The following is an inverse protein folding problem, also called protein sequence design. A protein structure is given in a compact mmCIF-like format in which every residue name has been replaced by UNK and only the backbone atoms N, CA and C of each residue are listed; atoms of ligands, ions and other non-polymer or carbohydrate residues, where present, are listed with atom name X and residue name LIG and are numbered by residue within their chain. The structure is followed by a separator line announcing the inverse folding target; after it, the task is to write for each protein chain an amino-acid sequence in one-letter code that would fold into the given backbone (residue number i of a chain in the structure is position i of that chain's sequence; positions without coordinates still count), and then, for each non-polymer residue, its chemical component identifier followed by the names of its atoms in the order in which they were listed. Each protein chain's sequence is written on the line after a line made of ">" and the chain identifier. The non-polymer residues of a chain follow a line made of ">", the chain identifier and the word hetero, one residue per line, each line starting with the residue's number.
data_IF_154955017079
#
_entry.id   IF_154955017079
#
_cell.length_a   1.000
_cell.length_b   1.000
_cell.length_c   1.000
_cell.angle_alpha   90.00
_cell.angle_beta   90.00
_cell.angle_gamma   90.00
#
_symmetry.space_group_name_H-M   'P 1'
#
loop_
_entity.id
_entity.type
_entity.pdbx_description
1 polymer ?
#
# COMPACT_ATOMS: atom_id res chain seq x y z
N UNK A 1 31.21 -7.81 8.61
CA UNK A 1 29.97 -8.54 8.10
C UNK A 1 28.56 -7.55 9.17
N UNK A 2 27.32 -7.07 8.29
CA UNK A 2 26.81 -6.42 8.48
C UNK A 2 25.54 -7.38 9.06
N UNK A 3 24.42 -6.46 9.77
CA UNK A 3 23.47 -7.29 10.42
C UNK A 3 22.58 -5.99 10.27
N UNK A 4 21.21 -6.81 10.42
CA UNK A 4 19.82 -6.04 10.00
C UNK A 4 19.03 -6.71 11.35
N UNK A 5 18.33 -5.48 11.86
CA UNK A 5 17.43 -5.95 13.10
C UNK A 5 15.97 -6.03 12.46
N UNK A 6 15.03 -7.05 12.86
CA UNK A 6 14.37 -7.66 11.95
C UNK A 6 12.87 -7.90 13.13
N UNK A 7 11.71 -7.14 12.95
CA UNK A 7 10.50 -7.52 13.71
C UNK A 7 9.77 -8.20 13.17
N UNK A 8 9.35 -9.18 13.11
CA UNK A 8 8.17 -10.44 12.68
C UNK A 8 7.06 -9.86 12.38
N UNK A 9 6.76 -9.98 11.02
CA UNK A 9 5.15 -9.52 11.06
C UNK A 9 4.15 -10.84 11.50
N UNK A 10 3.54 -10.92 12.00
CA UNK A 10 2.55 -11.82 12.07
C UNK A 10 1.56 -11.44 11.57
N UNK A 11 1.49 -12.77 10.27
CA UNK A 11 0.32 -12.48 9.32
C UNK A 11 -0.76 -13.11 9.95
N UNK A 12 -1.62 -12.60 11.01
CA UNK A 12 -2.73 -12.46 11.89
C UNK A 12 -4.26 -11.76 11.10
N UNK A 13 -4.45 -12.93 9.78
CA UNK A 13 -5.81 -12.41 9.51
C UNK A 13 -6.11 -10.99 8.54
N UNK A 14 -7.24 -10.83 8.51
CA UNK A 14 -7.94 -9.27 7.86
C UNK A 14 -7.93 -8.21 9.02
N UNK A 15 -7.65 -8.36 10.09
CA UNK A 15 -7.99 -7.41 10.81
C UNK A 15 -6.35 -6.18 10.52
N UNK A 16 -6.36 -5.48 10.47
CA UNK A 16 -5.35 -3.93 10.05
C UNK A 16 -5.26 -3.30 11.33
N UNK A 17 -5.42 -4.23 12.45
CA UNK A 17 -4.93 -3.18 13.40
C UNK A 17 -3.32 -3.12 13.65
N UNK A 18 -2.87 -2.65 13.60
CA UNK A 18 -1.72 -2.09 13.17
C UNK A 18 -1.25 -1.66 15.09
N UNK A 19 -0.86 -2.76 15.39
CA UNK A 19 -0.06 -2.91 16.65
C UNK A 19 1.03 -2.85 15.88
N UNK A 20 1.51 -1.82 16.56
CA UNK A 20 2.78 -0.95 16.46
C UNK A 20 3.67 -1.31 17.54
N UNK A 21 4.73 -2.39 16.87
CA UNK A 21 5.28 -3.17 18.11
C UNK A 21 6.06 -2.04 18.31
N UNK A 22 6.34 -2.29 19.83
CA UNK A 22 7.14 -1.30 20.28
C UNK A 22 8.90 -1.39 19.75
N UNK A 23 9.48 -0.02 18.99
CA UNK A 23 10.59 0.35 18.31
C UNK A 23 11.31 -0.59 19.72
N UNK A 24 11.96 -1.40 19.25
CA UNK A 24 13.47 -2.16 20.24
C UNK A 24 13.21 -3.53 20.55
N UNK A 25 12.24 -4.20 19.85
CA UNK A 25 11.88 -5.55 20.23
C UNK A 25 12.29 -6.46 19.03
N UNK A 26 13.47 -5.74 18.19
CA UNK A 26 13.75 -6.83 16.81
C UNK A 26 14.41 -7.71 17.27
N UNK A 27 14.77 -8.87 16.23
CA UNK A 27 15.68 -9.62 16.46
C UNK A 27 16.85 -9.49 15.45
N UNK A 28 18.25 -9.87 15.97
CA UNK A 28 19.70 -9.03 15.02
C UNK A 28 19.35 -10.81 14.20
N UNK A 29 20.63 -10.22 12.64
CA UNK A 29 20.01 -10.88 12.10
C UNK A 29 21.60 -10.87 10.98
N UNK A 30 22.46 -11.41 10.53
CA UNK A 30 23.58 -11.70 9.55
C UNK A 30 23.09 -11.27 7.91
N UNK A 31 23.58 -9.65 7.78
CA UNK A 31 23.47 -9.45 6.52
C UNK A 31 24.70 -9.78 5.37
N UNK A 32 24.52 -10.46 4.57
CA UNK A 32 25.43 -10.80 3.33
C UNK A 32 25.37 -9.91 2.41
N UNK A 33 26.09 -8.74 1.81
CA UNK A 33 26.42 -7.72 1.16
C UNK A 33 26.75 -8.36 -0.91
N UNK A 34 27.06 -9.40 -0.64
CA UNK A 34 27.81 -10.15 -1.79
C UNK A 34 26.29 -10.68 -2.39
N UNK A 35 25.45 -11.42 -1.48
CA UNK A 35 23.96 -12.39 -1.70
C UNK A 35 23.62 -11.35 -2.46
N UNK A 36 23.05 -10.01 -1.51
CA UNK A 36 21.73 -9.36 -1.32
C UNK A 36 22.16 -7.82 -1.86
N UNK A 37 23.61 -7.53 -2.16
CA UNK A 37 23.54 -5.95 -2.55
C UNK A 37 24.07 -5.36 -1.66
N UNK A 38 24.40 -4.16 -1.26
CA UNK A 38 24.48 -2.78 -0.70
C UNK A 38 23.86 -2.97 0.41
N UNK A 39 24.09 -3.11 1.79
CA UNK A 39 22.52 -2.86 2.98
C UNK A 39 21.89 -1.24 2.94
N UNK A 40 23.23 -0.10 2.33
CA UNK A 40 22.37 1.02 1.86
C UNK A 40 21.17 1.01 0.97
N UNK A 41 20.88 -0.06 1.00
CA UNK A 41 19.95 -0.10 -0.61
C UNK A 41 18.54 -0.64 0.09
N UNK A 42 18.80 -1.23 1.19
CA UNK A 42 17.64 -1.41 2.44
C UNK A 42 17.14 -1.05 3.20
N UNK A 43 16.01 -0.11 3.19
CA UNK A 43 15.26 0.86 3.61
C UNK A 43 15.25 0.46 5.21
N UNK A 44 14.85 1.08 6.39
CA UNK A 44 14.33 0.92 7.20
C UNK A 44 12.59 0.59 6.68
N UNK A 45 11.75 -0.14 7.20
CA UNK A 45 10.73 -0.84 6.81
C UNK A 45 10.46 -1.64 5.87
N UNK A 46 11.66 -2.02 5.35
CA UNK A 46 11.90 -3.14 4.28
C UNK A 46 11.69 -4.10 4.59
N UNK A 47 10.64 -4.91 3.84
CA UNK A 47 10.10 -6.68 3.81
C UNK A 47 11.51 -7.47 3.41
N UNK A 48 11.83 -8.24 4.50
CA UNK A 48 12.79 -9.23 4.39
C UNK A 48 12.35 -10.28 4.65
N UNK A 49 12.78 -11.76 4.24
CA UNK A 49 12.58 -13.30 4.39
C UNK A 49 13.98 -13.35 5.29
N UNK A 50 13.91 -13.91 6.63
CA UNK A 50 14.47 -14.38 7.53
C UNK A 50 14.76 -15.60 7.83
N UNK A 51 15.63 -16.67 7.54
CA UNK A 51 15.70 -17.67 8.26
C UNK A 51 15.88 -17.86 10.06
N UNK A 52 14.90 -18.66 10.42
CA UNK A 52 14.78 -18.60 12.24
C UNK A 52 14.49 -20.04 12.44
N UNK A 53 14.35 -20.35 13.81
CA UNK A 53 14.34 -21.50 14.29
C UNK A 53 12.78 -22.24 13.90
N UNK A 54 12.21 -21.89 13.24
CA UNK A 54 10.47 -22.09 13.38
C UNK A 54 10.52 -22.20 10.65
N UNK A 55 11.86 -22.34 10.33
CA UNK A 55 11.67 -21.53 9.37
C UNK A 55 12.18 -20.44 8.40
N UNK A 56 11.73 -20.13 7.41
CA UNK A 56 11.89 -19.05 6.67
C UNK A 56 10.81 -17.84 7.38
N UNK A 57 10.96 -16.83 7.20
CA UNK A 57 9.32 -15.92 7.90
C UNK A 57 9.39 -14.51 7.65
N UNK A 58 9.10 -13.70 7.17
CA UNK A 58 8.71 -12.05 6.76
C UNK A 58 8.53 -11.66 7.91
N UNK A 59 9.98 -10.62 7.67
CA UNK A 59 10.04 -10.01 8.95
C UNK A 59 9.80 -8.04 8.07
N UNK A 60 10.04 -6.92 8.89
CA UNK A 60 10.60 -6.13 8.77
C UNK A 60 11.30 -4.97 8.83
N UNK A 61 12.59 -4.45 8.53
CA UNK A 61 13.61 -3.76 8.81
C UNK A 61 13.36 -2.80 9.86
N UNK A 62 13.85 -2.98 11.42
CA UNK A 62 13.62 -1.68 12.01
C UNK A 62 15.29 -1.01 12.30
N UNK A 63 16.32 -1.73 12.21
CA UNK A 63 17.55 -1.34 12.28
C UNK A 63 18.86 -1.29 11.38
N UNK A 64 20.17 -1.46 11.93
CA UNK A 64 20.84 -1.69 10.80
C UNK A 64 22.23 -1.48 12.17
N UNK A 65 22.96 -2.61 12.16
CA UNK A 65 24.07 -2.34 12.59
C UNK A 65 25.82 -2.85 11.45
N UNK A 66 26.52 -1.66 11.41
CA UNK A 66 27.67 -2.44 10.15
C UNK A 66 28.79 -3.09 10.87
N UNK A 67 28.73 -3.41 11.84
CA UNK A 67 29.99 -4.18 12.49
C UNK A 67 29.59 -5.18 14.16
N UNK A 68 30.60 -5.87 14.39
CA UNK A 68 29.99 -6.39 15.92
C UNK A 68 30.12 -5.43 16.98
N UNK A 69 31.02 -4.19 17.05
CA UNK A 69 30.87 -3.47 17.95
C UNK A 69 29.77 -2.84 18.71
N UNK A 70 29.57 -2.02 17.05
CA UNK A 70 28.10 -1.11 16.78
C UNK A 70 26.67 -2.23 17.26
N UNK A 71 26.83 -3.64 16.90
CA UNK A 71 25.58 -4.28 17.16
C UNK A 71 25.90 -4.88 18.50
N UNK A 72 27.40 -4.56 19.61
CA UNK A 72 26.83 -4.96 21.23
C UNK A 72 26.34 -3.37 21.51
N UNK A 73 26.60 -2.24 21.37
CA UNK A 73 26.32 -0.92 21.73
C UNK A 73 25.21 -0.68 21.36
N UNK A 74 23.95 -1.70 20.79
CA UNK A 74 23.11 -1.54 20.45
C UNK A 74 22.12 -2.82 21.37
N UNK A 75 23.20 -3.54 21.91
CA UNK A 75 22.18 -4.29 23.22
C UNK A 75 22.24 -5.70 23.24
N UNK A 76 22.76 -5.74 21.28
CA UNK A 76 22.95 -7.21 21.36
C UNK A 76 24.28 -7.83 21.96
N UNK A 77 24.28 -8.57 22.95
CA UNK A 77 25.55 -8.93 23.51
C UNK A 77 25.23 -11.00 23.30
N UNK A 78 24.50 -11.23 22.02
CA UNK A 78 24.50 -12.67 21.83
C UNK A 78 25.38 -12.61 20.48
N UNK A 79 25.72 -13.93 20.41
CA UNK A 79 26.38 -14.29 19.25
C UNK A 79 24.97 -14.61 17.91
N UNK A 80 24.94 -13.77 16.65
CA UNK A 80 24.02 -13.16 15.65
C UNK A 80 24.07 -15.16 14.97
N UNK A 81 23.31 -15.82 14.65
CA UNK A 81 23.59 -17.69 13.95
C UNK A 81 22.69 -17.48 12.78
N UNK A 82 21.53 -16.71 12.58
CA UNK A 82 20.38 -16.54 11.47
C UNK A 82 20.76 -15.56 10.76
N UNK A 83 20.22 -15.45 9.73
CA UNK A 83 21.18 -14.01 8.48
C UNK A 83 19.35 -14.23 7.75
N UNK A 84 19.48 -12.99 6.96
CA UNK A 84 18.45 -13.05 5.83
C UNK A 84 18.89 -13.80 4.49
N UNK A 85 18.22 -14.09 4.03
CA UNK A 85 17.87 -14.88 2.88
C UNK A 85 17.82 -14.11 1.94
N UNK A 86 16.53 -12.80 1.91
CA UNK A 86 15.82 -12.30 0.97
C UNK A 86 15.57 -11.13 0.94
N UNK A 87 16.07 -9.97 0.14
CA UNK A 87 15.07 -8.63 0.34
C UNK A 87 13.60 -8.58 -0.34
N UNK A 88 12.73 -8.67 -0.03
CA UNK A 88 11.29 -8.65 -0.88
C UNK A 88 10.83 -6.87 -1.49
N UNK A 89 11.54 -7.34 -2.66
CA UNK A 89 10.62 -6.04 -3.38
C UNK A 89 9.67 -6.01 -4.04
N UNK A 90 8.94 -4.96 -2.88
CA UNK A 90 7.25 -5.08 -2.75
C UNK A 90 6.91 -3.38 -3.83
N UNK A 91 8.35 -2.60 -4.87
CA UNK A 91 7.79 -1.51 -5.74
C UNK A 91 6.45 -1.20 -6.17
N UNK A 92 6.68 -2.46 -7.02
CA UNK A 92 5.41 -2.82 -8.38
C UNK A 92 4.13 -2.84 -7.64
N UNK A 93 4.22 -4.04 -6.26
CA UNK A 93 2.78 -3.68 -5.63
C UNK A 93 2.75 -2.69 -4.87
N UNK A 94 3.43 -1.86 -3.86
CA UNK A 94 3.11 -0.26 -3.50
C UNK A 94 2.84 0.36 -5.03
N UNK A 95 3.54 0.39 -5.76
CA UNK A 95 3.15 1.51 -6.84
C UNK A 95 1.52 1.14 -7.46
N UNK A 96 1.27 -0.04 -7.38
CA UNK A 96 -0.13 -0.38 -7.86
C UNK A 96 -1.41 -0.37 -6.63
N UNK A 97 -0.85 -0.39 -5.59
CA UNK A 97 -1.77 -0.69 -4.17
C UNK A 97 -1.88 1.08 -4.34
N UNK A 98 -0.75 2.13 -4.87
CA UNK A 98 -1.16 3.53 -4.43
C UNK A 98 -1.76 3.84 -6.09
N UNK A 99 -2.21 3.66 -6.97
CA UNK A 99 -2.84 3.46 -8.21
C UNK A 99 -4.31 3.20 -7.31
N UNK A 100 -4.43 2.20 -6.94
CA UNK A 100 -5.84 2.21 -6.78
C UNK A 100 -6.31 2.58 -5.62
N UNK A 101 -5.49 3.57 -4.36
CA UNK A 101 -6.48 4.32 -3.65
C UNK A 101 -6.59 5.12 -4.29
N UNK A 102 -5.73 6.12 -5.14
CA UNK A 102 -5.77 6.92 -5.53
C UNK A 102 -7.02 6.94 -6.83
N UNK A 103 -7.23 6.06 -7.44
CA UNK A 103 -8.72 5.44 -8.03
C UNK A 103 -10.19 5.60 -7.33
N UNK A 104 -10.03 4.99 -6.05
CA UNK A 104 -10.90 4.69 -5.31
C UNK A 104 -11.12 6.28 -4.70
N UNK A 105 -10.05 7.15 -4.12
CA UNK A 105 -10.75 8.24 -3.85
C UNK A 105 -11.05 9.23 -4.55
N UNK A 106 -10.61 9.42 -6.23
CA UNK A 106 -11.56 9.90 -7.30
C UNK A 106 -13.07 9.18 -7.77
N UNK A 107 -13.36 8.21 -7.15
CA UNK A 107 -14.43 7.60 -7.82
C UNK A 107 -15.25 8.07 -6.41
N UNK A 108 -15.25 8.21 -5.35
CA UNK A 108 -15.74 8.51 -4.20
C UNK A 108 -15.96 10.08 -4.53
N UNK A 109 -14.92 10.88 -4.65
CA UNK A 109 -15.53 12.28 -5.00
C UNK A 109 -16.18 12.34 -6.44
N UNK A 110 -15.60 11.77 -6.88
CA UNK A 110 -17.00 12.06 -8.08
C UNK A 110 -18.70 11.50 -8.21
N UNK A 111 -18.84 10.36 -7.48
CA UNK A 111 -19.76 10.00 -6.23
C UNK A 111 -20.73 11.24 -5.98
N UNK A 112 -19.77 11.56 -4.97
CA UNK A 112 -20.03 12.83 -3.78
C UNK A 112 -20.76 14.01 -4.65
N UNK A 113 -20.06 14.32 -5.87
CA UNK A 113 -20.18 15.54 -6.67
C UNK A 113 -21.41 15.00 -7.41
N UNK A 114 -21.56 14.19 -8.10
CA UNK A 114 -22.87 13.51 -8.63
C UNK A 114 -23.97 14.12 -7.37
N UNK A 115 -23.86 13.40 -6.61
CA UNK A 115 -24.51 13.37 -5.38
C UNK A 115 -25.48 14.57 -4.84
N UNK A 116 -24.13 16.03 -5.00
CA UNK A 116 -24.90 17.50 -4.46
C UNK A 116 -25.03 17.83 -5.84
N UNK A 117 -24.44 17.74 -6.94
CA UNK A 117 -25.14 18.70 -7.91
C UNK A 117 -26.60 17.96 -8.98
N UNK A 118 -26.60 16.73 -8.61
CA UNK A 118 -28.01 15.89 -9.10
C UNK A 118 -27.75 15.35 -10.35
N UNK A 119 -27.84 14.53 -10.68
CA UNK A 119 -28.13 13.78 -12.32
C UNK A 119 -27.72 14.65 -13.57
N UNK A 120 -28.82 15.90 -13.49
CA UNK A 120 -29.47 16.73 -14.55
C UNK A 120 -27.94 17.39 -15.30
N UNK A 121 -27.17 17.84 -13.86
CA UNK A 121 -26.05 18.99 -14.45
C UNK A 121 -24.58 18.01 -14.87
N UNK A 122 -25.03 17.03 -14.43
CA UNK A 122 -24.11 16.22 -15.09
C UNK A 122 -24.25 15.63 -16.56
N UNK A 123 -25.70 15.34 -16.97
CA UNK A 123 -26.13 15.73 -18.51
C UNK A 123 -25.94 16.99 -18.90
N UNK A 124 -26.08 17.54 -18.62
CA UNK A 124 -25.93 18.84 -19.06
C UNK A 124 -24.48 19.53 -19.38
N UNK A 125 -23.32 18.72 -18.46
CA UNK A 125 -21.94 18.91 -18.88
C UNK A 125 -21.61 18.04 -20.24
N UNK A 126 -21.88 16.45 -19.89
CA UNK A 126 -21.79 15.32 -20.67
C UNK A 126 -22.42 16.25 -22.44
N UNK A 127 -23.68 16.52 -22.51
CA UNK A 127 -24.22 17.51 -23.77
C UNK A 127 -23.65 18.33 -24.34
N UNK A 128 -22.76 19.29 -23.85
CA UNK A 128 -21.66 20.28 -24.15
C UNK A 128 -20.55 19.21 -24.36
N UNK A 129 -19.89 18.37 -24.14
CA UNK A 129 -18.91 17.61 -24.58
C UNK A 129 -19.32 16.60 -25.74
N UNK A 130 -20.89 16.22 -25.98
CA UNK A 130 -20.34 15.53 -27.11
C UNK A 130 -22.19 15.36 -27.89
N UNK A 131 -22.00 16.04 -29.01
CA UNK A 131 -23.30 16.33 -29.90
C UNK A 131 -24.25 15.04 -29.74
N UNK A 132 -23.83 13.88 -30.13
CA UNK A 132 -24.78 12.61 -29.87
C UNK A 132 -25.35 12.35 -28.39
N UNK A 133 -24.72 12.77 -27.43
CA UNK A 133 -25.31 13.21 -26.02
C UNK A 133 -26.43 13.90 -25.56
N UNK A 134 -26.05 14.73 -26.65
CA UNK A 134 -27.13 15.92 -26.40
C UNK A 134 -28.16 15.46 -27.18
N UNK A 135 -27.98 14.71 -28.39
CA UNK A 135 -29.48 14.40 -29.39
C UNK A 135 -29.89 13.43 -28.45
N UNK A 136 -29.72 12.42 -27.65
CA UNK A 136 -29.96 11.44 -26.63
C UNK A 136 -30.16 12.16 -25.56
N UNK A 137 -29.99 12.79 -24.79
CA UNK A 137 -30.90 14.03 -23.54
C UNK A 137 -31.74 14.49 -24.02
N UNK A 138 -31.95 14.92 -25.18
CA UNK A 138 -32.91 16.06 -25.88
C UNK A 138 -34.16 15.02 -26.15
N UNK A 139 -33.79 14.01 -26.48
CA UNK A 139 -35.65 12.70 -26.76
C UNK A 139 -36.05 12.52 -25.68
N UNK A 140 -34.99 12.16 -24.54
CA UNK A 140 -35.36 11.81 -23.06
C UNK A 140 -36.09 12.64 -22.50
N UNK A 141 -36.11 14.06 -22.54
CA UNK A 141 -36.53 15.00 -22.07
C UNK A 141 -37.41 15.16 -22.57
N UNK A 142 -38.18 15.04 -23.84
CA UNK A 142 -39.39 15.38 -24.75
C UNK A 142 -40.23 14.11 -24.02
N UNK A 143 -39.84 12.74 -24.35
CA UNK A 143 -40.70 11.37 -23.75
C UNK A 143 -41.01 12.21 -22.21
N UNK A 144 -40.28 12.39 -21.47
CA UNK A 144 -40.65 12.80 -20.04
C UNK A 144 -41.57 13.99 -19.89
N UNK A 145 -41.87 15.01 -20.51
CA UNK A 145 -43.05 15.92 -20.75
C UNK A 145 -44.00 15.07 -21.39
N UNK A 146 -43.84 14.69 -22.37
CA UNK A 146 -45.53 13.60 -22.86
C UNK A 146 -45.83 13.06 -21.90
N UNK A 147 -44.91 12.31 -20.94
CA UNK A 147 -45.61 11.41 -19.82
C UNK A 147 -46.23 11.90 -18.74
N UNK A 148 -45.37 13.22 -18.72
CA UNK A 148 -46.00 14.52 -17.38
C UNK A 148 -47.18 14.86 -18.19
N UNK A 149 -47.74 14.95 -19.40
CA UNK A 149 -49.00 15.57 -19.95
C UNK A 149 -49.83 14.78 -20.10
N UNK A 150 -49.96 13.15 -19.79
CA UNK A 150 -50.38 11.83 -20.14
C UNK A 150 -51.09 12.02 -18.66
N UNK A 151 -50.42 12.05 -17.43
CA UNK A 151 -50.57 11.91 -16.18
C UNK A 151 -51.72 12.97 -15.71
N UNK A 152 -52.30 13.93 -16.56
CA UNK A 152 -52.67 15.46 -16.02
C UNK A 152 -54.37 15.14 -16.27
#
# INVERSE_FOLDING_TARGET
>A
MKYLQVTHEYCSGPSLDRKTFPTGQGYWFKFYEKDLGPIGRVPVSALVVVDTAYGFQLGRVVGYANNESELKEKGCNRKVLKQVIDVVNTSAYSARRRLQLDYEKADLELRHWIQQNGLDEVYSILADMSIEFKGRLSQRNTLKQEIEQDEQ
#
